data_IF_897309022798
#
_entry.id   IF_897309022798
#
_cell.length_a   1.000
_cell.length_b   1.000
_cell.length_c   1.000
_cell.angle_alpha   90.00
_cell.angle_beta   90.00
_cell.angle_gamma   90.00
#
_symmetry.space_group_name_H-M   'P 1'
#
loop_
_entity.id
_entity.type
_entity.pdbx_description
1 polymer ?
#
# COMPACT_ATOMS: atom_id res chain seq x y z
N UNK A 1 49.49 -13.68 28.48
CA UNK A 1 48.69 -14.41 28.16
C UNK A 1 48.62 -15.58 29.57
N UNK A 2 47.84 -14.62 30.64
CA UNK A 2 47.60 -16.26 31.85
C UNK A 2 47.14 -17.39 31.75
N UNK A 3 47.23 -18.45 32.06
CA UNK A 3 46.06 -19.87 32.43
C UNK A 3 44.81 -19.58 32.48
N UNK A 4 44.37 -20.57 32.19
CA UNK A 4 42.72 -20.92 32.59
C UNK A 4 42.81 -20.90 33.83
N UNK A 5 42.05 -20.09 35.22
CA UNK A 5 41.43 -20.09 36.46
C UNK A 5 40.20 -20.89 36.66
N UNK A 6 40.65 -21.44 37.22
CA UNK A 6 38.82 -21.77 37.85
C UNK A 6 38.33 -20.93 38.59
N UNK A 7 37.04 -20.87 38.62
CA UNK A 7 36.47 -19.74 39.22
C UNK A 7 34.76 -19.97 39.45
N UNK A 8 34.02 -19.58 40.79
CA UNK A 8 32.99 -19.94 40.81
C UNK A 8 32.21 -19.21 40.77
N UNK A 9 30.76 -18.74 40.28
CA UNK A 9 30.08 -17.98 40.20
C UNK A 9 28.98 -17.72 41.34
N UNK A 10 28.60 -16.77 41.53
CA UNK A 10 27.42 -16.52 42.39
C UNK A 10 26.03 -18.03 42.77
N UNK A 11 25.74 -18.18 41.86
CA UNK A 11 25.09 -19.30 41.37
C UNK A 11 25.56 -20.90 41.28
N UNK A 12 26.96 -20.97 42.05
CA UNK A 12 28.09 -22.21 41.97
C UNK A 12 28.03 -22.88 40.86
N UNK A 13 27.96 -22.08 40.08
CA UNK A 13 28.71 -22.85 38.72
C UNK A 13 30.16 -22.62 38.91
N UNK A 14 31.16 -23.51 38.88
CA UNK A 14 32.74 -23.46 37.89
C UNK A 14 32.65 -23.46 37.06
N UNK A 15 33.74 -22.36 36.54
CA UNK A 15 34.08 -22.25 34.83
C UNK A 15 35.75 -21.88 34.90
N UNK A 16 36.03 -22.30 33.84
CA UNK A 16 37.33 -22.01 33.49
C UNK A 16 37.61 -20.71 32.68
N UNK A 17 38.51 -19.51 33.50
CA UNK A 17 38.52 -18.56 32.71
C UNK A 17 39.88 -17.77 32.11
N UNK A 18 40.15 -17.70 30.86
CA UNK A 18 41.57 -17.25 30.23
C UNK A 18 41.47 -15.66 30.32
N UNK A 19 42.61 -15.07 30.97
CA UNK A 19 42.65 -13.50 30.74
C UNK A 19 44.13 -13.25 29.90
N UNK A 20 43.69 -11.90 29.39
CA UNK A 20 44.75 -11.23 28.88
C UNK A 20 45.25 -9.72 29.42
N UNK A 21 46.29 -9.67 30.16
CA UNK A 21 47.01 -8.43 30.65
C UNK A 21 47.64 -7.94 29.77
N UNK A 22 47.39 -6.34 29.47
CA UNK A 22 48.43 -5.73 28.47
C UNK A 22 49.13 -4.33 29.38
N UNK A 23 50.14 -4.38 29.90
CA UNK A 23 50.96 -3.48 30.89
C UNK A 23 51.70 -2.98 30.05
N UNK A 24 52.33 -1.79 31.02
CA UNK A 24 53.94 -1.01 30.53
C UNK A 24 54.71 -1.07 31.58
N UNK A 25 55.79 -0.86 31.91
CA UNK A 25 56.58 -0.63 32.64
C UNK A 25 57.19 0.95 33.09
N UNK A 26 56.49 1.84 33.90
CA UNK A 26 56.62 3.07 33.66
C UNK A 26 58.04 4.05 34.53
N UNK A 27 58.31 2.86 35.68
CA UNK A 27 59.50 2.72 36.38
C UNK A 27 60.25 2.18 36.53
N UNK A 28 61.43 1.21 35.94
CA UNK A 28 61.91 0.54 35.82
C UNK A 28 63.04 0.47 36.96
N UNK A 29 62.84 1.28 38.01
CA UNK A 29 63.40 0.56 39.38
C UNK A 29 62.57 0.33 40.37
N UNK A 30 61.31 0.83 40.41
CA UNK A 30 60.28 0.15 40.54
C UNK A 30 60.20 -1.28 40.59
N UNK A 31 60.12 -1.94 38.87
CA UNK A 31 59.60 -3.01 38.52
C UNK A 31 60.75 -3.81 39.02
N UNK A 32 62.07 -3.27 39.05
CA UNK A 32 62.88 -4.14 39.27
C UNK A 32 63.32 -4.54 41.01
N UNK A 33 62.70 -3.46 41.89
CA UNK A 33 63.19 -4.24 43.39
C UNK A 33 61.48 -3.63 44.43
N UNK A 34 60.96 -3.29 43.66
CA UNK A 34 59.13 -3.39 44.25
C UNK A 34 58.70 -4.45 44.58
N UNK A 35 58.80 -5.70 43.74
CA UNK A 35 58.55 -6.75 44.03
C UNK A 35 59.32 -8.32 43.66
N UNK A 36 59.40 -8.71 43.93
CA UNK A 36 60.54 -10.26 43.91
C UNK A 36 60.32 -10.78 42.09
N UNK A 37 59.00 -11.03 42.12
CA UNK A 37 58.65 -11.71 40.80
C UNK A 37 57.66 -10.93 39.97
N UNK A 38 57.66 -9.65 39.50
CA UNK A 38 56.65 -8.81 39.16
C UNK A 38 55.78 -9.80 38.05
N UNK A 39 55.42 -10.60 37.34
CA UNK A 39 54.88 -11.34 36.26
C UNK A 39 54.10 -11.94 37.18
N UNK A 40 55.03 -13.40 37.70
CA UNK A 40 54.38 -13.84 38.63
C UNK A 40 52.98 -13.09 39.82
N UNK A 41 53.70 -11.72 40.65
CA UNK A 41 52.82 -10.90 40.94
C UNK A 41 51.51 -10.32 40.76
N UNK A 42 51.74 -9.82 39.47
CA UNK A 42 50.37 -9.75 38.68
C UNK A 42 49.65 -10.76 38.11
N UNK A 43 49.85 -12.45 37.58
CA UNK A 43 49.36 -13.52 37.49
C UNK A 43 48.62 -13.59 38.65
N UNK A 44 49.04 -13.58 40.03
CA UNK A 44 48.34 -14.39 41.11
C UNK A 44 47.39 -12.74 41.38
N UNK A 45 47.13 -11.72 41.53
CA UNK A 45 46.56 -10.49 41.38
C UNK A 45 45.35 -10.82 40.51
N UNK A 46 45.48 -11.12 39.38
CA UNK A 46 45.15 -11.17 37.96
C UNK A 46 43.81 -12.47 38.31
N UNK A 47 44.24 -13.28 39.13
CA UNK A 47 43.43 -14.47 39.44
C UNK A 47 42.53 -14.29 40.67
N UNK A 48 43.40 -13.95 41.47
CA UNK A 48 42.25 -13.45 42.96
C UNK A 48 41.21 -12.44 42.81
N UNK A 49 41.53 -11.20 41.64
CA UNK A 49 40.39 -10.44 41.17
C UNK A 49 39.60 -10.83 40.84
N UNK A 50 40.06 -11.49 39.46
CA UNK A 50 38.88 -12.14 39.13
C UNK A 50 37.86 -13.05 39.63
N UNK A 51 38.32 -14.17 40.52
CA UNK A 51 37.69 -14.75 41.34
C UNK A 51 36.75 -14.00 41.98
N UNK A 52 36.78 -12.98 42.83
CA UNK A 52 36.36 -11.98 43.92
C UNK A 52 35.35 -11.15 42.41
N UNK A 53 35.76 -10.92 41.29
CA UNK A 53 34.51 -10.38 40.40
C UNK A 53 33.83 -10.92 40.31
N UNK A 54 33.75 -12.55 39.74
CA UNK A 54 32.95 -13.83 38.94
C UNK A 54 32.08 -14.25 40.20
N UNK A 55 32.39 -14.35 41.60
CA UNK A 55 31.85 -14.59 42.65
C UNK A 55 30.46 -13.97 43.19
N UNK A 56 30.42 -12.66 42.64
CA UNK A 56 30.03 -11.34 43.21
C UNK A 56 28.61 -11.73 41.67
N UNK A 57 28.87 -12.68 40.59
CA UNK A 57 28.14 -12.20 39.29
C UNK A 57 27.53 -13.87 39.11
N UNK A 58 26.30 -13.59 39.05
CA UNK A 58 25.35 -15.29 38.26
C UNK A 58 26.59 -15.36 36.61
N UNK A 59 25.72 -16.95 36.40
CA UNK A 59 26.89 -17.44 35.17
C UNK A 59 26.38 -16.93 33.90
N UNK A 60 25.08 -16.49 33.70
CA UNK A 60 24.41 -15.41 32.56
C UNK A 60 25.23 -14.06 32.38
N UNK A 61 25.37 -13.31 33.22
CA UNK A 61 25.86 -12.40 33.70
C UNK A 61 27.35 -12.22 33.21
N UNK A 62 28.28 -13.12 33.32
CA UNK A 62 29.43 -13.55 33.25
C UNK A 62 29.39 -13.07 31.92
N UNK A 63 28.94 -13.90 31.12
CA UNK A 63 28.76 -14.57 29.57
C UNK A 63 28.22 -12.88 29.04
N UNK A 64 27.77 -12.33 29.56
CA UNK A 64 26.97 -10.83 29.28
C UNK A 64 27.59 -9.86 28.84
N UNK A 65 28.27 -9.32 30.75
CA UNK A 65 28.39 -8.20 30.75
C UNK A 65 30.67 -8.48 30.79
N UNK A 66 31.09 -9.24 29.88
CA UNK A 66 32.55 -8.99 29.73
C UNK A 66 33.19 -7.60 29.92
N UNK A 67 32.42 -6.22 29.02
CA UNK A 67 32.89 -5.11 29.60
C UNK A 67 33.07 -4.45 30.46
N UNK A 68 31.94 -4.84 31.60
CA UNK A 68 31.85 -4.41 32.70
C UNK A 68 33.15 -5.56 33.73
N UNK A 69 33.54 -6.85 33.52
CA UNK A 69 34.40 -7.31 34.16
C UNK A 69 35.61 -6.44 33.47
N UNK A 70 36.17 -6.71 32.07
CA UNK A 70 37.81 -5.64 31.77
C UNK A 70 37.80 -4.63 32.66
N UNK A 71 36.88 -3.87 32.44
CA UNK A 71 37.00 -2.34 33.26
C UNK A 71 36.90 -2.33 34.76
N UNK A 72 36.58 -3.31 35.32
CA UNK A 72 36.44 -3.96 37.19
C UNK A 72 38.25 -4.11 37.00
N UNK A 73 38.31 -5.47 36.33
CA UNK A 73 39.66 -5.66 36.41
C UNK A 73 40.93 -5.00 36.25
N UNK A 74 40.68 -4.02 35.12
CA UNK A 74 41.62 -2.90 34.56
C UNK A 74 41.74 -2.30 35.98
N UNK A 75 40.84 -1.43 36.63
CA UNK A 75 40.81 -0.52 37.47
C UNK A 75 41.26 -1.48 38.50
N UNK A 76 41.44 -2.24 39.18
CA UNK A 76 41.81 -2.83 40.39
C UNK A 76 43.39 -3.01 39.92
N UNK A 77 43.88 -3.82 39.04
CA UNK A 77 45.17 -4.18 38.13
C UNK A 77 45.80 -3.02 38.79
N UNK A 78 45.51 -1.39 38.07
CA UNK A 78 45.87 -0.65 37.72
C UNK A 78 46.55 -0.03 39.20
N UNK A 79 45.63 0.19 40.11
CA UNK A 79 46.21 0.70 41.04
C UNK A 79 46.42 0.00 42.55
N UNK A 80 46.78 -1.77 42.41
CA UNK A 80 47.84 -2.14 42.68
C UNK A 80 49.18 -2.82 42.24
N UNK A 81 49.14 -2.13 40.87
CA UNK A 81 50.81 -2.44 40.55
C UNK A 81 51.28 -1.47 40.34
N UNK A 82 50.37 -0.04 40.40
CA UNK A 82 51.37 1.28 40.76
C UNK A 82 52.76 1.39 41.50
N UNK A 83 52.49 0.98 42.93
CA UNK A 83 53.85 0.63 43.53
C UNK A 83 54.83 -0.52 42.87
N UNK A 84 54.64 -1.17 41.81
CA UNK A 84 55.66 -1.91 41.51
C UNK A 84 56.04 -1.00 39.64
N UNK A 85 56.39 -0.14 39.86
CA UNK A 85 56.29 0.20 38.07
C UNK A 85 55.63 -0.08 37.36
N UNK A 86 54.01 -0.38 37.47
CA UNK A 86 53.65 -0.96 36.32
C UNK A 86 52.00 -0.39 35.95
N UNK A 87 52.10 0.20 34.96
CA UNK A 87 50.80 0.96 34.36
C UNK A 87 49.83 -0.70 33.59
N UNK A 88 48.65 -0.59 34.18
CA UNK A 88 47.82 -1.31 33.46
C UNK A 88 47.16 -0.88 32.37
N UNK A 89 47.47 -1.18 31.11
CA UNK A 89 46.59 -0.44 30.34
C UNK A 89 45.56 -1.02 29.32
N UNK A 90 45.54 -2.61 29.67
CA UNK A 90 44.05 -3.13 29.14
C UNK A 90 43.78 -4.60 29.80
N UNK A 91 42.84 -5.18 30.29
CA UNK A 91 42.52 -6.20 30.77
C UNK A 91 41.54 -6.84 29.73
N UNK A 92 41.34 -8.10 29.20
CA UNK A 92 40.52 -9.23 28.35
C UNK A 92 40.64 -10.48 28.60
N UNK A 93 39.30 -10.65 28.98
CA UNK A 93 38.44 -12.19 29.55
C UNK A 93 38.98 -12.52 27.60
N UNK A 94 39.56 -13.52 27.62
CA UNK A 94 39.75 -14.22 26.15
C UNK A 94 38.97 -15.24 26.13
N UNK A 95 38.25 -16.21 26.93
CA UNK A 95 37.73 -17.34 26.68
C UNK A 95 37.12 -17.19 28.13
N UNK A 96 35.78 -17.70 27.95
CA UNK A 96 35.13 -18.40 29.56
C UNK A 96 34.14 -19.66 29.20
N UNK A 97 34.65 -20.43 29.70
CA UNK A 97 34.39 -22.18 29.66
C UNK A 97 33.38 -22.50 30.59
N UNK A 98 32.15 -22.65 30.26
CA UNK A 98 31.80 -23.28 31.19
C UNK A 98 31.87 -25.10 31.55
N UNK A 99 31.49 -25.28 32.39
CA UNK A 99 30.86 -27.31 32.14
C UNK A 99 30.60 -27.62 30.88
N UNK A 100 30.49 -28.44 30.79
CA UNK A 100 30.22 -29.35 29.29
C UNK A 100 28.54 -29.75 29.62
N UNK A 101 27.83 -29.70 30.56
CA UNK A 101 26.71 -30.16 30.85
C UNK A 101 26.03 -28.61 31.07
N UNK A 102 26.48 -27.86 31.74
CA UNK A 102 25.95 -26.45 31.59
C UNK A 102 25.88 -25.96 29.93
N UNK A 103 26.81 -26.14 29.22
CA UNK A 103 27.08 -25.17 27.82
C UNK A 103 25.60 -26.58 27.44
N UNK A 104 25.62 -27.87 27.40
CA UNK A 104 24.57 -28.22 26.39
C UNK A 104 22.89 -27.99 26.71
N UNK A 105 23.19 -28.00 28.24
CA UNK A 105 21.44 -27.55 28.61
C UNK A 105 21.51 -26.00 28.21
N UNK A 106 22.26 -25.25 28.31
CA UNK A 106 22.17 -23.72 27.92
C UNK A 106 21.78 -23.94 26.37
N UNK A 107 22.71 -24.56 25.56
CA UNK A 107 22.46 -25.14 23.97
C UNK A 107 21.07 -25.48 23.68
N UNK A 108 20.42 -26.29 24.28
CA UNK A 108 19.06 -27.01 24.22
C UNK A 108 17.81 -26.11 24.63
N UNK A 109 18.59 -25.03 25.58
CA UNK A 109 17.43 -24.15 26.08
C UNK A 109 17.03 -22.85 24.87
N UNK A 110 18.53 -22.09 24.22
CA UNK A 110 18.55 -21.79 23.52
C UNK A 110 17.89 -22.11 21.73
N UNK A 111 18.42 -23.14 21.66
CA UNK A 111 17.49 -24.08 20.47
C UNK A 111 16.03 -23.39 20.55
N UNK A 112 15.42 -24.51 21.91
CA UNK A 112 14.01 -23.96 22.09
C UNK A 112 13.62 -22.32 22.48
N UNK A 113 13.84 -21.81 22.75
CA UNK A 113 13.70 -20.00 22.97
C UNK A 113 13.56 -19.73 21.32
N UNK A 114 14.78 -20.23 20.78
CA UNK A 114 14.63 -19.59 19.76
C UNK A 114 13.54 -20.08 18.19
N UNK A 115 13.59 -21.54 18.38
CA UNK A 115 12.06 -22.50 17.68
C UNK A 115 10.95 -21.75 18.60
N UNK A 116 10.60 -21.22 19.93
CA UNK A 116 9.47 -20.75 19.87
C UNK A 116 9.35 -19.15 19.73
N UNK A 117 10.29 -18.21 19.19
CA UNK A 117 10.67 -17.02 19.21
C UNK A 117 10.40 -16.90 17.62
N UNK A 118 10.66 -18.14 16.80
CA UNK A 118 10.18 -17.85 15.70
C UNK A 118 8.78 -18.28 15.47
N UNK A 119 8.21 -19.95 15.92
CA UNK A 119 7.13 -19.62 15.75
C UNK A 119 6.10 -18.61 15.96
N UNK A 120 6.59 -17.28 17.22
CA UNK A 120 5.60 -16.81 17.36
C UNK A 120 5.72 -15.47 16.20
N UNK A 121 6.71 -14.93 15.71
CA UNK A 121 7.10 -14.39 14.45
C UNK A 121 6.36 -14.87 13.33
N UNK A 122 6.55 -15.55 12.89
CA UNK A 122 5.79 -16.25 11.99
C UNK A 122 4.47 -16.64 11.79
N UNK A 123 3.60 -16.65 13.49
CA UNK A 123 2.33 -16.73 13.54
C UNK A 123 1.74 -15.03 13.56
N UNK A 124 2.67 -14.33 14.17
CA UNK A 124 2.35 -12.52 13.65
C UNK A 124 2.59 -12.10 12.47
N UNK A 125 3.44 -12.80 11.67
CA UNK A 125 3.71 -12.18 10.40
C UNK A 125 2.67 -12.75 9.27
N UNK A 126 1.92 -14.45 9.56
CA UNK A 126 0.85 -14.59 9.26
C UNK A 126 -0.39 -13.75 9.27
N UNK A 127 -0.64 -13.51 10.36
CA UNK A 127 -2.22 -12.75 11.39
C UNK A 127 -1.64 -11.40 10.35
N UNK A 128 -0.43 -10.78 10.39
CA UNK A 128 -0.80 -9.32 9.64
C UNK A 128 -0.60 -9.09 8.10
N UNK A 129 -0.49 -10.31 7.79
CA UNK A 129 -0.62 -10.88 6.12
C UNK A 129 -1.99 -10.63 5.76
N UNK A 130 -2.76 -11.42 6.57
CA UNK A 130 -4.07 -12.05 6.12
C UNK A 130 -4.65 -10.36 6.52
N UNK A 131 -4.48 -9.82 7.29
CA UNK A 131 -5.15 -8.61 7.76
C UNK A 131 -5.25 -7.74 6.90
N UNK A 132 -3.85 -7.28 6.31
CA UNK A 132 -3.78 -6.22 4.95
C UNK A 132 -4.10 -6.99 3.91
N UNK A 133 -4.44 -8.28 3.47
CA UNK A 133 -4.98 -8.72 2.42
C UNK A 133 -6.61 -8.37 2.38
N UNK A 134 -7.16 -8.42 3.54
CA UNK A 134 -8.46 -8.11 3.71
C UNK A 134 -8.88 -6.67 3.47
N UNK A 135 -8.13 -5.93 3.99
CA UNK A 135 -8.14 -4.15 4.07
C UNK A 135 -7.60 -3.56 2.68
N UNK A 136 -6.73 -5.09 1.97
CA UNK A 136 -6.64 -4.10 0.46
C UNK A 136 -8.22 -4.84 -0.18
N UNK A 137 -8.62 -6.24 -0.12
CA UNK A 137 -9.68 -6.72 -0.74
C UNK A 137 -10.73 -5.30 -0.20
N UNK A 138 -11.12 -4.98 0.72
CA UNK A 138 -12.34 -4.23 1.22
C UNK A 138 -11.83 -2.44 0.41
N UNK A 139 -11.08 -2.15 0.29
CA UNK A 139 -10.42 -0.77 -0.43
C UNK A 139 -10.75 -0.81 -1.99
N UNK A 140 -9.99 -2.11 -2.52
CA UNK A 140 -10.48 -2.21 -4.10
C UNK A 140 -12.17 -2.42 -4.04
N UNK A 141 -12.82 -2.90 -3.32
CA UNK A 141 -14.25 -3.02 -3.77
C UNK A 141 -14.99 -1.78 -3.23
N UNK A 142 -14.29 -0.82 -2.24
CA UNK A 142 -14.71 0.87 -2.54
C UNK A 142 -14.59 1.26 -3.67
N UNK A 143 -13.22 1.46 -4.20
CA UNK A 143 -12.71 1.79 -4.95
C UNK A 143 -13.36 1.79 -6.73
N UNK A 144 -13.40 0.26 -6.43
CA UNK A 144 -14.60 -0.21 -8.14
C UNK A 144 -15.99 0.23 -7.67
N UNK A 145 -16.42 -0.07 -6.52
CA UNK A 145 -18.26 0.78 -6.75
C UNK A 145 -18.22 2.61 -6.65
N UNK A 146 -17.62 3.36 -6.33
CA UNK A 146 -16.81 4.39 -6.59
C UNK A 146 -16.86 4.69 -8.17
N UNK A 147 -15.63 4.04 -8.62
CA UNK A 147 -15.16 4.25 -10.01
C UNK A 147 -16.83 3.65 -10.98
N UNK A 148 -17.66 2.87 -10.33
CA UNK A 148 -18.80 2.54 -11.17
C UNK A 148 -19.56 3.40 -11.31
N UNK A 149 -19.91 3.93 -9.93
CA UNK A 149 -20.74 5.27 -9.59
C UNK A 149 -20.35 6.22 -10.56
N UNK A 150 -19.10 6.20 -10.46
CA UNK A 150 -18.92 7.89 -10.65
C UNK A 150 -18.63 8.02 -12.39
N UNK A 151 -18.56 6.45 -13.42
CA UNK A 151 -19.14 5.93 -14.55
C UNK A 151 -20.58 6.18 -15.11
N UNK A 152 -21.30 5.66 -13.97
CA UNK A 152 -22.42 6.10 -14.40
C UNK A 152 -23.55 7.52 -14.30
N UNK A 153 -22.90 7.94 -13.51
CA UNK A 153 -22.75 9.92 -13.88
C UNK A 153 -22.41 10.28 -15.17
N UNK A 154 -21.44 10.13 -15.54
CA UNK A 154 -20.52 10.52 -16.65
C UNK A 154 -20.88 10.39 -17.92
N UNK A 155 -21.66 8.65 -18.03
CA UNK A 155 -22.64 8.24 -19.13
C UNK A 155 -23.81 9.09 -18.77
N UNK A 156 -24.47 9.29 -17.61
CA UNK A 156 -25.93 9.78 -17.90
C UNK A 156 -25.97 11.37 -18.49
N UNK A 157 -24.92 12.06 -17.99
CA UNK A 157 -24.07 13.72 -18.29
C UNK A 157 -23.97 13.51 -19.73
N UNK A 158 -23.21 12.67 -20.19
CA UNK A 158 -22.66 12.60 -22.00
C UNK A 158 -23.89 12.80 -22.37
N UNK A 159 -25.00 11.55 -21.70
CA UNK A 159 -26.15 11.12 -22.80
C UNK A 159 -26.86 12.89 -22.91
N UNK A 160 -27.14 13.23 -21.92
CA UNK A 160 -27.80 14.49 -21.62
C UNK A 160 -27.13 15.34 -22.54
N UNK A 161 -26.01 15.39 -22.59
CA UNK A 161 -25.45 16.94 -23.18
C UNK A 161 -25.22 16.29 -24.61
N UNK A 162 -25.17 14.97 -25.03
CA UNK A 162 -25.80 14.66 -26.79
C UNK A 162 -27.12 15.02 -27.23
N UNK A 163 -27.88 14.73 -26.45
CA UNK A 163 -29.56 14.60 -26.30
C UNK A 163 -29.80 16.70 -26.66
N UNK A 164 -29.45 17.20 -25.83
CA UNK A 164 -29.43 18.86 -25.80
C UNK A 164 -28.54 19.72 -27.20
N UNK A 165 -27.47 18.81 -27.56
CA UNK A 165 -26.42 19.36 -28.83
C UNK A 165 -27.49 18.68 -30.22
N UNK A 166 -28.29 17.66 -29.92
CA UNK A 166 -28.88 16.94 -31.12
C UNK A 166 -30.32 17.97 -31.48
N UNK A 167 -30.48 18.36 -30.08
CA UNK A 167 -31.93 18.99 -30.35
C UNK A 167 -31.46 20.67 -30.80
N UNK A 168 -30.61 20.97 -30.43
CA UNK A 168 -30.30 22.54 -30.77
C UNK A 168 -29.92 22.42 -32.38
N UNK A 169 -29.08 21.66 -32.91
CA UNK A 169 -28.83 21.34 -34.46
C UNK A 169 -30.06 20.72 -35.28
N UNK A 170 -31.13 20.60 -34.32
CA UNK A 170 -32.23 20.14 -35.54
C UNK A 170 -32.59 21.44 -35.03
N UNK A 171 -33.16 22.04 -34.15
CA UNK A 171 -33.58 23.51 -34.02
C UNK A 171 -33.27 24.52 -34.84
N UNK A 172 -31.71 24.23 -34.93
CA UNK A 172 -30.92 25.44 -36.24
C UNK A 172 -30.85 24.97 -37.62
N UNK A 173 -30.99 23.72 -37.85
CA UNK A 173 -31.68 23.10 -39.09
C UNK A 173 -32.85 23.73 -39.77
N UNK A 174 -34.14 23.42 -38.53
CA UNK A 174 -35.08 24.26 -38.61
C UNK A 174 -35.53 25.41 -39.08
N UNK A 175 -34.67 25.83 -38.64
CA UNK A 175 -34.71 27.53 -38.68
C UNK A 175 -33.96 27.59 -40.50
N UNK A 176 -32.72 27.44 -40.66
CA UNK A 176 -32.41 27.78 -41.70
C UNK A 176 -33.05 27.43 -42.79
N UNK A 177 -34.39 26.50 -42.47
CA UNK A 177 -35.06 25.55 -43.98
C UNK A 177 -36.04 26.54 -44.02
N UNK A 178 -36.67 27.03 -42.38
CA UNK A 178 -37.94 28.09 -42.55
C UNK A 178 -37.33 29.77 -43.16
N UNK A 179 -36.19 30.13 -43.04
CA UNK A 179 -35.45 31.05 -43.54
C UNK A 179 -35.80 31.21 -44.87
N UNK A 180 -34.92 29.88 -45.41
CA UNK A 180 -34.91 29.52 -46.91
C UNK A 180 -36.89 29.47 -47.86
N UNK A 181 -37.12 28.94 -46.86
CA UNK A 181 -38.80 28.86 -47.69
C UNK A 181 -39.31 30.06 -47.82
N UNK A 182 -38.79 31.03 -46.58
CA UNK A 182 -39.53 32.71 -46.12
C UNK A 182 -39.28 33.47 -47.45
N UNK A 183 -37.76 33.18 -47.61
CA UNK A 183 -36.76 33.97 -48.55
C UNK A 183 -37.58 33.59 -50.15
N UNK A 184 -37.50 32.03 -50.25
CA UNK A 184 -38.25 31.46 -51.38
C UNK A 184 -39.71 31.94 -51.62
N UNK A 185 -40.35 32.34 -50.84
CA UNK A 185 -41.82 32.70 -51.07
C UNK A 185 -41.90 34.38 -50.72
N UNK A 186 -40.76 34.93 -50.62
CA UNK A 186 -40.84 36.41 -50.80
C UNK A 186 -40.18 36.66 -52.36
N UNK A 187 -39.08 35.90 -52.82
CA UNK A 187 -39.43 36.04 -54.20
C UNK A 187 -40.22 35.40 -55.10
N UNK A 188 -41.11 34.39 -54.76
CA UNK A 188 -42.39 34.41 -55.75
C UNK A 188 -42.84 35.31 -55.52
N UNK A 189 -43.72 35.93 -54.60
CA UNK A 189 -44.18 37.54 -54.70
C UNK A 189 -43.44 38.14 -55.17
N UNK A 190 -42.49 38.15 -55.03
CA UNK A 190 -41.95 39.48 -56.04
C UNK A 190 -41.30 39.40 -57.46
N UNK A 191 -42.01 38.08 -57.80
CA UNK A 191 -41.69 37.93 -59.25
C UNK A 191 -43.21 37.90 -60.10
N UNK A 192 -44.17 38.06 -59.24
CA UNK A 192 -45.64 37.99 -59.47
C UNK A 192 -46.25 36.69 -60.72
N UNK A 193 -46.11 35.77 -60.25
CA UNK A 193 -46.17 34.30 -60.90
C UNK A 193 -47.32 34.12 -61.60
N UNK A 194 -47.55 33.77 -62.76
CA UNK A 194 -48.73 33.64 -63.73
C UNK A 194 -49.76 32.72 -63.22
N UNK A 195 -51.05 32.89 -63.24
CA UNK A 195 -52.12 32.17 -62.77
C UNK A 195 -51.77 30.27 -62.78
N UNK A 196 -51.02 30.51 -63.70
CA UNK A 196 -50.67 28.78 -64.59
C UNK A 196 -49.82 28.19 -63.55
N UNK A 197 -48.43 28.44 -62.43
CA UNK A 197 -47.29 28.30 -61.98
C UNK A 197 -48.23 28.12 -60.53
N UNK A 198 -49.03 28.73 -60.04
CA UNK A 198 -49.93 28.66 -58.96
C UNK A 198 -50.48 27.16 -59.10
N UNK A 199 -51.55 27.00 -60.00
CA UNK A 199 -52.01 25.62 -60.07
C UNK A 199 -51.06 24.32 -60.04
N UNK A 200 -50.25 24.64 -60.76
CA UNK A 200 -48.79 23.79 -61.12
C UNK A 200 -48.47 23.03 -59.71
N UNK A 201 -48.15 24.21 -58.49
CA UNK A 201 -48.00 24.32 -57.59
C UNK A 201 -48.67 23.57 -56.51
N UNK A 202 -50.07 24.29 -56.90
CA UNK A 202 -51.25 23.13 -55.98
C UNK A 202 -51.12 22.09 -56.33
N UNK A 203 -51.20 21.64 -57.26
CA UNK A 203 -51.76 20.03 -57.76
C UNK A 203 -50.38 19.10 -57.22
N UNK A 204 -49.08 19.72 -56.76
CA UNK A 204 -47.28 19.06 -56.84
C UNK A 204 -47.55 19.38 -55.14
N UNK A 205 -48.28 20.37 -54.23
CA UNK A 205 -48.85 20.15 -52.74
C UNK A 205 -49.86 19.01 -52.65
N UNK A 206 -50.83 18.88 -53.87
CA UNK A 206 -52.11 17.97 -53.40
C UNK A 206 -51.44 16.78 -53.70
N UNK A 207 -50.45 16.33 -54.31
CA UNK A 207 -50.16 14.97 -54.68
C UNK A 207 -48.94 14.61 -53.30
N UNK A 208 -48.53 15.69 -53.12
CA UNK A 208 -47.20 15.65 -51.46
C UNK A 208 -48.63 15.35 -50.12
N UNK A 209 -49.76 16.10 -50.09
CA UNK A 209 -50.58 15.83 -49.32
C UNK A 209 -50.95 13.86 -49.24
N UNK A 210 -51.46 13.47 -50.45
CA UNK A 210 -52.01 12.55 -51.25
C UNK A 210 -50.65 11.08 -50.64
N UNK A 211 -49.73 11.53 -50.40
CA UNK A 211 -48.31 10.57 -50.68
C UNK A 211 -48.17 10.19 -49.08
N UNK A 212 -49.15 9.76 -48.29
CA UNK A 212 -49.58 9.27 -47.28
C UNK A 212 -48.92 9.44 -45.79
N UNK A 213 -48.06 9.87 -45.56
CA UNK A 213 -47.17 10.53 -44.49
C UNK A 213 -48.04 10.77 -43.08
N UNK A 214 -48.97 10.82 -42.91
CA UNK A 214 -49.98 12.04 -42.55
C UNK A 214 -51.50 11.15 -41.95
N UNK A 215 -51.55 10.22 -41.12
CA UNK A 215 -52.50 9.61 -40.34
C UNK A 215 -53.90 9.98 -39.96
N UNK A 216 -54.13 11.61 -39.85
CA UNK A 216 -54.96 12.07 -39.63
C UNK A 216 -55.41 13.25 -41.06
N UNK A 217 -56.65 13.14 -41.64
CA UNK A 217 -56.98 13.99 -42.32
C UNK A 217 -58.25 14.66 -42.10
N UNK A 218 -58.01 15.74 -42.00
CA UNK A 218 -58.67 16.55 -41.46
C UNK A 218 -59.42 17.40 -42.68
N UNK A 219 -60.77 16.56 -43.25
CA UNK A 219 -61.56 17.31 -44.21
C UNK A 219 -62.64 18.39 -44.17
N UNK A 220 -62.17 19.45 -44.96
CA UNK A 220 -62.94 20.55 -45.09
C UNK A 220 -64.81 20.49 -45.41
N UNK A 221 -65.41 20.52 -44.47
CA UNK A 221 -67.21 20.64 -44.85
C UNK A 221 -67.59 20.54 -46.24
N UNK A 222 -67.19 20.83 -47.41
CA UNK A 222 -67.65 21.05 -48.64
C UNK A 222 -67.92 19.94 -49.26
N UNK A 223 -67.43 18.81 -48.87
CA UNK A 223 -67.04 17.73 -49.86
C UNK A 223 -68.05 17.08 -49.41
N UNK A 224 -69.21 17.11 -48.49
CA UNK A 224 -70.00 15.57 -48.27
C UNK A 224 -71.21 15.32 -49.46
N UNK A 225 -71.01 16.54 -50.44
CA UNK A 225 -71.83 15.87 -51.55
C UNK A 225 -72.11 14.85 -52.01
N UNK A 226 -70.55 14.07 -52.43
CA UNK A 226 -69.82 13.45 -53.07
C UNK A 226 -70.53 11.80 -52.42
N UNK A 227 -70.65 11.84 -51.30
CA UNK A 227 -70.91 10.70 -51.01
C UNK A 227 -72.71 9.87 -50.87
N UNK A 228 -73.32 10.94 -51.37
CA UNK A 228 -74.67 10.39 -51.81
C UNK A 228 -74.83 9.51 -52.99
N UNK A 229 -73.74 9.70 -54.26
CA UNK A 229 -73.46 9.21 -55.52
C UNK A 229 -73.52 7.60 -55.34
N UNK A 230 -72.67 7.34 -54.47
CA UNK A 230 -72.14 5.39 -54.20
C UNK A 230 -73.45 4.42 -53.49
N UNK A 231 -74.36 5.54 -52.88
CA UNK A 231 -75.57 4.94 -52.59
C UNK A 231 -76.44 4.27 -53.42
N UNK A 232 -77.29 5.03 -54.50
CA UNK A 232 -77.45 5.61 -55.75
C UNK A 232 -77.42 3.95 -56.94
N UNK A 233 -75.78 4.13 -57.09
CA UNK A 233 -75.58 3.12 -57.50
C UNK A 233 -75.82 1.55 -57.37
N UNK A 234 -75.49 1.17 -55.76
CA UNK A 234 -75.99 0.22 -55.46
C UNK A 234 -77.44 -0.13 -55.10
N UNK A 235 -78.45 0.94 -55.25
CA UNK A 235 -80.25 0.88 -55.27
C UNK A 235 -80.31 0.09 -56.59
N UNK A 236 -79.60 1.00 -57.46
CA UNK A 236 -79.92 0.27 -59.23
C UNK A 236 -79.88 -1.21 -59.35
N UNK A 237 -78.65 -1.33 -58.67
CA UNK A 237 -78.27 -2.85 -58.58
C UNK A 237 -79.32 -3.99 -57.97
N UNK A 238 -79.63 -3.54 -57.01
CA UNK A 238 -80.68 -4.51 -56.27
C UNK A 238 -82.13 -4.87 -56.97
N UNK A 239 -82.60 -4.16 -57.85
CA UNK A 239 -83.92 -3.76 -58.66
C UNK A 239 -84.23 -4.96 -59.67
N UNK A 240 -82.83 -5.45 -60.51
CA UNK A 240 -82.95 -6.08 -61.44
C UNK A 240 -82.42 -7.79 -61.56
N UNK A 241 -82.23 -8.19 -60.37
CA UNK A 241 -81.52 -9.72 -59.84
C UNK A 241 -83.01 -10.91 -59.46
#
# INVERSE_FOLDING_TARGET
DFPPQPVITKDNVTMQIDTVVYFQITDPKLYAYGVENPIMAIENLTATTLRNIIGDLELDETLTSRETINTKMRATLDVATDPWGIKVNRVELKNIIPPKAIQDAMEKQMKAERERREAILRAEGEKKSTILVAEGNKESAILDAEAEKQAAILRAEAQKEATIKEAEGQAEATLKIQQANADGLRMLKEAAPDNAVLQIKSLEAFAKAADGQATKIIIPSDIQGIAGLSKSIVEIAKENG
#
